data_IF_849783231854
#
_entry.id   IF_849783231854
#
_cell.length_a   1.000
_cell.length_b   1.000
_cell.length_c   1.000
_cell.angle_alpha   90.00
_cell.angle_beta   90.00
_cell.angle_gamma   90.00
#
_symmetry.space_group_name_H-M   'P 1'
#
loop_
_entity.id
_entity.type
_entity.pdbx_description
1 polymer ?
#
# COMPACT_ATOMS: atom_id res chain seq x y z
N UNK A 1 -17.62 10.89 -43.26
CA UNK A 1 -18.73 11.46 -42.88
C UNK A 1 -20.53 11.05 -43.03
N UNK A 2 -20.86 10.63 -44.42
CA UNK A 2 -22.35 9.85 -44.58
C UNK A 2 -22.00 9.15 -43.48
N UNK A 3 -21.53 8.16 -43.40
CA UNK A 3 -22.28 6.96 -42.26
C UNK A 3 -21.40 7.45 -41.07
N UNK A 4 -21.45 8.22 -40.32
CA UNK A 4 -21.40 9.17 -39.55
C UNK A 4 -22.71 9.65 -38.79
N UNK A 5 -23.24 10.27 -40.21
CA UNK A 5 -24.58 11.11 -40.36
C UNK A 5 -25.31 10.54 -39.98
N UNK A 6 -25.23 9.16 -40.13
CA UNK A 6 -26.54 8.24 -40.14
C UNK A 6 -26.17 7.18 -39.16
N UNK A 7 -25.54 7.20 -38.50
CA UNK A 7 -25.31 6.38 -37.13
C UNK A 7 -26.11 7.32 -36.19
N UNK A 8 -25.97 8.91 -36.20
CA UNK A 8 -25.79 10.02 -35.57
C UNK A 8 -27.23 9.39 -34.82
N UNK A 9 -28.23 9.50 -36.07
CA UNK A 9 -29.99 9.44 -35.77
C UNK A 9 -30.40 8.52 -35.19
N UNK A 10 -29.63 7.39 -35.01
CA UNK A 10 -30.28 6.43 -34.19
C UNK A 10 -29.91 6.53 -32.50
N UNK A 11 -28.95 7.63 -32.22
CA UNK A 11 -28.49 8.27 -30.90
C UNK A 11 -29.80 9.25 -30.54
N UNK A 12 -30.81 8.93 -29.94
CA UNK A 12 -31.48 9.78 -29.23
C UNK A 12 -31.02 11.15 -28.58
N UNK A 13 -30.20 12.07 -29.45
CA UNK A 13 -29.63 13.31 -28.58
C UNK A 13 -30.01 14.26 -27.74
N UNK A 14 -31.45 14.38 -27.82
CA UNK A 14 -32.24 14.92 -27.27
C UNK A 14 -32.24 14.52 -25.05
N UNK A 15 -31.81 13.27 -25.04
CA UNK A 15 -31.13 12.86 -23.45
C UNK A 15 -30.14 13.34 -23.03
N UNK A 16 -28.86 14.30 -23.85
CA UNK A 16 -28.05 14.94 -23.26
C UNK A 16 -27.90 16.23 -23.23
N UNK A 17 -29.27 16.89 -23.21
CA UNK A 17 -29.43 17.74 -22.51
C UNK A 17 -30.41 17.77 -21.50
N UNK A 18 -30.65 16.67 -20.77
CA UNK A 18 -31.00 16.05 -19.51
C UNK A 18 -30.57 15.34 -18.85
N UNK A 19 -28.96 15.81 -19.16
CA UNK A 19 -28.19 15.84 -17.88
C UNK A 19 -28.00 16.59 -16.88
N UNK A 20 -28.83 15.68 -15.59
CA UNK A 20 -28.61 16.58 -14.04
C UNK A 20 -27.89 17.15 -13.88
N UNK A 21 -28.02 17.82 -13.07
CA UNK A 21 -26.82 18.46 -12.49
C UNK A 21 -26.41 18.07 -11.19
N UNK A 22 -26.73 16.60 -10.88
CA UNK A 22 -26.28 15.54 -10.32
C UNK A 22 -25.06 14.62 -10.77
N UNK A 23 -25.44 14.19 -12.15
CA UNK A 23 -23.98 13.49 -12.66
C UNK A 23 -22.98 14.30 -12.82
N UNK A 24 -23.03 15.82 -12.95
CA UNK A 24 -21.88 16.61 -13.40
C UNK A 24 -21.32 17.16 -11.73
N UNK A 25 -21.90 17.45 -10.71
CA UNK A 25 -21.36 17.57 -9.16
C UNK A 25 -20.56 15.96 -8.92
N UNK A 26 -21.28 14.85 -9.54
CA UNK A 26 -20.40 13.56 -8.69
C UNK A 26 -19.37 13.32 -9.77
N UNK A 27 -19.46 13.59 -10.89
CA UNK A 27 -18.29 13.68 -11.72
C UNK A 27 -16.97 15.03 -11.42
N UNK A 28 -17.18 15.96 -11.14
CA UNK A 28 -16.46 16.88 -10.68
C UNK A 28 -16.09 16.78 -8.79
N UNK A 29 -16.86 15.96 -7.97
CA UNK A 29 -16.17 15.58 -6.91
C UNK A 29 -15.13 14.62 -7.03
N UNK A 30 -15.76 13.66 -7.74
CA UNK A 30 -14.93 12.40 -7.89
C UNK A 30 -13.71 12.79 -8.41
N UNK A 31 -13.16 13.82 -9.37
CA UNK A 31 -12.65 14.16 -10.06
C UNK A 31 -11.62 14.93 -8.73
N UNK A 32 -11.78 15.79 -8.19
CA UNK A 32 -11.37 16.48 -7.09
C UNK A 32 -10.94 15.76 -6.04
N UNK A 33 -11.93 14.66 -5.90
CA UNK A 33 -11.13 13.48 -4.59
C UNK A 33 -10.09 12.48 -5.47
N UNK A 34 -9.84 12.57 -6.60
CA UNK A 34 -8.63 11.99 -7.46
C UNK A 34 -7.50 12.27 -7.66
N UNK A 35 -7.63 14.17 -8.11
CA UNK A 35 -6.42 15.11 -8.11
C UNK A 35 -6.04 14.80 -6.44
N UNK A 36 -6.77 14.86 -5.45
CA UNK A 36 -6.01 15.49 -4.26
C UNK A 36 -5.24 13.80 -3.74
N UNK A 37 -5.74 12.51 -3.87
CA UNK A 37 -5.05 11.15 -3.65
C UNK A 37 -4.19 11.25 -4.80
N UNK A 38 -4.23 12.00 -6.13
CA UNK A 38 -2.92 11.80 -7.14
C UNK A 38 -1.47 12.82 -6.49
N UNK A 39 -2.02 13.83 -6.00
CA UNK A 39 -1.08 15.00 -5.79
C UNK A 39 -0.80 14.69 -4.00
N UNK A 40 -1.40 13.68 -3.28
CA UNK A 40 -0.86 13.51 -1.79
C UNK A 40 0.31 12.14 -2.12
N UNK A 41 -0.17 11.73 -2.59
CA UNK A 41 0.79 10.56 -3.18
C UNK A 41 1.79 10.64 -4.65
N UNK A 42 3.36 10.85 -4.23
CA UNK A 42 3.91 10.86 -5.57
C UNK A 42 4.20 9.27 -6.30
N UNK A 43 4.01 9.34 -7.26
CA UNK A 43 3.54 7.96 -8.31
C UNK A 43 4.44 7.70 -7.75
N UNK A 44 6.15 8.25 -7.65
CA UNK A 44 7.59 7.73 -7.63
C UNK A 44 7.43 7.09 -5.92
N UNK A 45 7.37 7.43 -4.95
CA UNK A 45 7.06 6.91 -3.73
C UNK A 45 6.18 5.68 -3.79
N UNK A 46 5.49 5.42 -4.59
CA UNK A 46 4.84 4.26 -4.36
C UNK A 46 5.38 2.85 -5.18
N UNK A 47 6.22 3.48 -6.25
CA UNK A 47 7.47 2.92 -7.05
C UNK A 47 8.40 2.06 -5.78
N UNK A 48 8.92 3.21 -5.37
CA UNK A 48 9.88 2.76 -4.63
C UNK A 48 9.69 1.85 -3.47
N UNK A 49 8.57 2.11 -3.10
CA UNK A 49 8.36 1.14 -1.80
C UNK A 49 8.07 0.08 -2.26
N UNK A 50 7.16 -0.24 -3.62
CA UNK A 50 7.28 -1.78 -4.37
C UNK A 50 8.52 -2.24 -4.72
N UNK A 51 9.44 -1.29 -4.59
CA UNK A 51 10.77 -1.85 -5.16
C UNK A 51 11.78 -2.21 -4.50
N UNK A 52 11.77 -1.35 -3.15
CA UNK A 52 12.32 -2.36 -2.09
C UNK A 52 11.86 -3.22 -1.50
N UNK A 53 10.18 -3.47 -1.13
CA UNK A 53 9.25 -4.78 -0.87
C UNK A 53 10.21 -5.84 -1.61
N UNK A 54 9.65 -5.95 -2.82
CA UNK A 54 10.26 -7.09 -4.17
C UNK A 54 11.86 -7.58 -3.78
N UNK A 55 13.08 -6.13 -3.28
CA UNK A 55 14.49 -6.46 -2.85
C UNK A 55 14.32 -7.07 -1.67
N UNK A 56 13.75 -6.95 -0.69
CA UNK A 56 13.69 -6.82 1.11
C UNK A 56 12.96 -8.82 0.60
N UNK A 57 11.47 -9.18 -0.04
CA UNK A 57 11.60 -10.58 -0.28
C UNK A 57 12.39 -11.49 -0.75
N UNK A 58 13.29 -10.52 -1.67
CA UNK A 58 14.27 -11.57 -2.84
C UNK A 58 15.29 -12.36 -1.66
N UNK A 59 15.83 -10.65 -0.87
CA UNK A 59 16.78 -11.57 0.26
C UNK A 59 16.03 -11.95 1.02
N UNK A 60 15.39 -12.09 1.53
CA UNK A 60 14.33 -13.22 2.22
C UNK A 60 14.56 -13.93 2.23
N UNK A 61 14.04 -14.49 1.11
CA UNK A 61 13.92 -15.77 0.77
C UNK A 61 15.65 -16.56 0.22
N UNK A 62 16.56 -15.57 -0.04
CA UNK A 62 18.06 -16.55 -0.47
C UNK A 62 18.28 -16.70 1.08
N UNK A 63 18.32 -16.03 2.28
CA UNK A 63 18.12 -16.15 3.32
C UNK A 63 17.79 -17.71 3.59
N UNK A 64 16.70 -17.41 3.86
CA UNK A 64 15.72 -18.67 3.93
C UNK A 64 16.26 -20.03 3.38
N UNK A 65 16.49 -20.06 1.89
CA UNK A 65 17.21 -21.36 0.92
C UNK A 65 18.42 -21.93 2.27
N UNK A 66 19.05 -21.16 2.72
CA UNK A 66 20.68 -21.26 3.48
C UNK A 66 20.32 -22.80 4.24
N UNK A 67 21.01 -23.75 4.02
CA UNK A 67 21.14 -24.97 4.72
C UNK A 67 20.74 -24.55 6.62
N UNK A 68 21.79 -23.68 7.00
CA UNK A 68 21.58 -23.35 8.13
C UNK A 68 20.75 -22.99 8.90
N UNK A 69 19.65 -21.86 8.45
CA UNK A 69 18.16 -21.42 8.47
C UNK A 69 17.64 -22.40 8.70
N UNK A 70 16.98 -23.52 7.45
CA UNK A 70 16.60 -24.46 7.40
C UNK A 70 16.45 -25.19 8.76
N UNK A 71 17.86 -25.93 8.89
CA UNK A 71 18.22 -26.90 9.96
C UNK A 71 17.61 -26.47 11.36
N UNK A 72 17.74 -25.13 11.33
CA UNK A 72 17.51 -24.28 12.55
C UNK A 72 15.99 -24.13 12.66
N UNK A 73 14.57 -23.92 11.74
CA UNK A 73 13.95 -24.10 11.83
C UNK A 73 13.34 -25.46 12.38
N UNK A 74 13.72 -26.47 11.42
CA UNK A 74 13.10 -27.88 11.43
C UNK A 74 13.16 -28.64 12.45
N UNK A 75 14.89 -27.98 13.16
CA UNK A 75 15.22 -28.95 14.07
C UNK A 75 14.71 -28.49 15.64
N UNK A 76 14.32 -27.32 15.92
CA UNK A 76 13.72 -26.69 17.27
C UNK A 76 12.87 -25.71 16.79
N UNK A 77 11.61 -26.05 16.32
CA UNK A 77 10.66 -24.71 15.88
C UNK A 77 9.90 -23.91 17.20
N UNK A 78 10.51 -24.21 18.43
CA UNK A 78 9.77 -23.43 19.51
C UNK A 78 10.87 -22.08 19.46
N UNK A 79 11.99 -22.66 19.48
CA UNK A 79 13.31 -21.90 19.87
C UNK A 79 13.38 -20.84 18.27
N UNK A 80 12.89 -21.22 17.42
CA UNK A 80 12.85 -20.19 16.17
C UNK A 80 11.70 -19.34 16.53
N UNK A 81 11.07 -19.98 16.71
CA UNK A 81 9.30 -18.90 17.13
C UNK A 81 9.84 -17.79 17.91
N UNK A 82 10.24 -18.44 19.09
CA UNK A 82 10.92 -17.44 20.29
C UNK A 82 12.00 -16.68 19.69
N UNK A 83 12.87 -16.83 19.00
CA UNK A 83 14.15 -15.73 18.16
C UNK A 83 12.94 -14.82 17.28
N UNK A 84 12.26 -15.23 16.20
CA UNK A 84 11.36 -14.26 15.17
C UNK A 84 10.38 -13.50 16.15
N UNK A 85 9.96 -13.52 17.18
CA UNK A 85 9.08 -13.32 18.05
C UNK A 85 9.93 -11.69 18.90
N UNK A 86 10.98 -12.41 19.29
CA UNK A 86 11.94 -11.38 20.13
C UNK A 86 12.70 -10.53 18.50
N UNK A 87 12.72 -10.76 17.65
CA UNK A 87 12.88 -9.84 16.85
C UNK A 87 12.56 -8.95 16.21
N UNK A 88 10.79 -9.60 16.23
CA UNK A 88 9.64 -8.35 15.54
C UNK A 88 9.65 -7.44 17.05
N UNK A 89 9.42 -7.95 18.23
CA UNK A 89 9.56 -7.11 19.19
C UNK A 89 10.47 -6.08 18.95
N UNK A 90 11.59 -6.64 18.89
CA UNK A 90 13.21 -5.32 18.52
C UNK A 90 12.88 -4.36 17.81
N UNK A 91 12.73 -5.19 16.89
CA UNK A 91 12.02 -4.72 15.21
C UNK A 91 11.25 -3.42 15.65
N UNK A 92 10.37 -3.58 16.32
CA UNK A 92 9.57 -2.60 16.37
C UNK A 92 8.09 -2.50 15.94
N UNK A 93 6.94 -2.51 16.34
CA UNK A 93 6.30 -1.73 15.69
C UNK A 93 6.08 -0.54 14.95
N UNK A 94 5.65 -0.39 13.68
CA UNK A 94 5.80 0.99 12.83
C UNK A 94 4.90 1.71 13.46
N UNK A 95 3.77 1.40 14.26
CA UNK A 95 3.01 2.47 15.07
C UNK A 95 2.76 3.06 16.22
N UNK A 96 3.71 2.38 16.97
CA UNK A 96 3.62 2.42 18.48
C UNK A 96 4.95 2.51 19.06
N UNK A 97 5.09 3.74 19.82
CA UNK A 97 6.27 3.84 21.33
C UNK A 97 7.20 2.45 20.95
N UNK A 98 8.73 2.83 20.56
CA UNK A 98 9.22 1.82 20.78
C UNK A 98 9.36 0.86 22.11
N UNK A 99 10.14 -0.14 22.18
CA UNK A 99 10.30 -0.53 23.53
C UNK A 99 11.71 0.10 24.04
N UNK A 100 12.44 0.30 23.35
CA UNK A 100 13.73 1.25 23.28
C UNK A 100 13.07 2.24 23.67
N UNK A 101 12.44 3.37 23.34
CA UNK A 101 11.52 4.71 23.58
C UNK A 101 10.92 4.19 25.06
N UNK A 102 11.03 3.21 25.45
CA UNK A 102 10.17 3.52 26.86
C UNK A 102 11.52 2.75 27.64
N UNK A 103 12.68 2.38 27.83
CA UNK A 103 13.58 2.75 28.22
C UNK A 103 14.35 3.84 28.47
N UNK A 104 14.25 4.93 26.87
CA UNK A 104 15.53 5.95 27.15
C UNK A 104 14.01 6.99 28.24
N UNK A 105 13.10 6.97 28.07
CA UNK A 105 11.80 7.85 28.74
C UNK A 105 11.36 7.29 30.04
N UNK A 106 12.29 6.32 30.73
CA UNK A 106 12.02 6.05 32.33
C UNK A 106 12.67 6.91 33.15
N UNK A 107 13.72 8.00 32.49
CA UNK A 107 14.89 8.82 33.56
C UNK A 107 13.47 9.92 33.61
N UNK A 108 12.28 10.21 32.26
CA UNK A 108 11.45 11.32 32.40
C UNK A 108 10.22 11.19 33.06
N UNK A 109 9.93 10.63 33.59
CA UNK A 109 9.12 10.29 34.72
C UNK A 109 9.40 10.20 35.80
N UNK A 110 9.91 10.79 36.09
CA UNK A 110 10.09 11.22 37.22
C UNK A 110 9.98 12.83 37.80
#
# INVERSE_FOLDING_TARGET
>A
VLGVLLGAVNINLGSLSAVSIFPILILMLLTENFIEVQTGKSRHEATLVMLQTIVMAIIGAVILKTNWVQKLVLLNPEISLLVIALFDIYVGKYVGLRALEMWKFRKLMK
#
